data_IF_429565539523
#
_entry.id   IF_429565539523
#
_cell.length_a   1.000
_cell.length_b   1.000
_cell.length_c   1.000
_cell.angle_alpha   90.00
_cell.angle_beta   90.00
_cell.angle_gamma   90.00
#
_symmetry.space_group_name_H-M   'P 1'
#
loop_
_entity.id
_entity.type
_entity.pdbx_description
1 polymer ?
#
# COMPACT_ATOMS: atom_id res chain seq x y z
N UNK A 1 -23.62 6.58 11.29
CA UNK A 1 -23.58 7.00 9.99
C UNK A 1 -23.17 7.86 9.65
N UNK A 2 -21.99 8.20 8.75
CA UNK A 2 -21.28 8.95 8.09
C UNK A 2 -21.56 9.31 7.24
N UNK A 3 -22.02 11.11 7.17
CA UNK A 3 -22.78 11.50 5.86
C UNK A 3 -21.49 11.70 4.68
N UNK A 4 -21.86 11.35 3.47
CA UNK A 4 -20.88 11.07 2.37
C UNK A 4 -19.90 12.08 1.94
N UNK A 5 -19.90 13.56 2.34
CA UNK A 5 -19.42 14.49 2.64
C UNK A 5 -18.52 14.70 3.59
N UNK A 6 -18.22 14.29 4.51
CA UNK A 6 -17.74 14.46 5.85
C UNK A 6 -16.27 13.28 6.15
N UNK A 7 -15.81 12.93 4.70
CA UNK A 7 -14.63 12.37 4.51
C UNK A 7 -13.57 13.17 4.77
N UNK A 8 -13.04 13.00 6.02
CA UNK A 8 -11.26 14.02 5.81
C UNK A 8 -10.69 13.69 4.56
N UNK A 9 -10.12 14.64 4.03
CA UNK A 9 -9.26 14.06 3.05
C UNK A 9 -7.91 14.33 3.37
N UNK A 10 -7.41 15.20 4.46
CA UNK A 10 -6.14 15.43 4.86
C UNK A 10 -5.55 14.62 5.74
N UNK A 11 -6.63 13.89 6.85
CA UNK A 11 -6.12 12.47 7.92
C UNK A 11 -7.03 11.11 7.32
N UNK A 12 -6.73 10.97 6.48
CA UNK A 12 -7.60 8.91 6.00
C UNK A 12 -7.08 8.66 7.13
N UNK A 13 -8.15 7.55 7.43
CA UNK A 13 -7.74 6.17 8.04
C UNK A 13 -6.52 5.50 7.44
N UNK A 14 -5.95 4.93 7.81
CA UNK A 14 -4.78 3.59 7.73
C UNK A 14 -5.40 2.81 6.31
N UNK A 15 -6.93 2.45 7.32
CA UNK A 15 -7.42 1.42 6.25
C UNK A 15 -8.41 1.46 5.01
N UNK A 16 -8.21 2.68 5.35
CA UNK A 16 -9.30 3.34 3.66
C UNK A 16 -7.97 3.52 2.97
N UNK A 17 -6.59 3.97 3.75
CA UNK A 17 -5.89 3.70 2.50
C UNK A 17 -5.50 2.82 1.62
N UNK A 18 -5.20 1.76 2.63
CA UNK A 18 -4.58 0.47 2.04
C UNK A 18 -5.59 -0.09 0.97
N UNK A 19 -7.04 0.22 1.40
CA UNK A 19 -8.14 -0.10 0.11
C UNK A 19 -8.05 0.51 -1.18
N UNK A 20 -7.01 1.58 -1.38
CA UNK A 20 -7.34 2.35 -2.36
C UNK A 20 -6.14 2.12 -3.29
N UNK A 21 -6.05 2.17 -4.67
CA UNK A 21 -5.25 1.58 -5.53
C UNK A 21 -4.00 2.26 -5.12
N UNK A 22 -2.71 2.16 -5.29
CA UNK A 22 -1.85 2.84 -4.90
C UNK A 22 -1.47 3.91 -5.38
N UNK A 23 -1.72 4.28 -6.56
CA UNK A 23 -1.27 5.70 -7.43
C UNK A 23 -2.66 6.72 -6.78
N UNK A 24 -3.53 6.03 -6.03
CA UNK A 24 -5.00 6.91 -6.17
C UNK A 24 -4.66 7.30 -3.99
N UNK A 25 -3.80 7.05 -3.36
CA UNK A 25 -3.64 7.23 -1.85
C UNK A 25 -3.31 8.62 -1.79
N UNK A 26 -3.69 9.54 -0.63
CA UNK A 26 -3.14 10.75 -0.23
C UNK A 26 -1.68 11.35 -1.43
N UNK A 27 -0.36 9.94 -0.66
CA UNK A 27 0.59 9.62 -0.97
C UNK A 27 0.73 8.68 -2.02
N UNK A 28 0.94 8.39 -2.66
CA UNK A 28 1.34 7.29 -3.38
C UNK A 28 2.51 6.63 -3.18
N UNK A 29 2.28 5.47 -3.08
CA UNK A 29 3.37 4.34 -2.20
C UNK A 29 2.98 2.62 -3.05
N UNK A 30 4.11 1.87 -3.49
CA UNK A 30 4.15 0.72 -3.75
C UNK A 30 3.50 -0.25 -3.01
N UNK A 31 2.99 -1.33 -3.87
CA UNK A 31 2.33 -2.44 -2.92
C UNK A 31 3.70 -3.33 -2.79
N UNK A 32 4.43 -3.11 -3.56
CA UNK A 32 5.60 -4.28 -3.64
C UNK A 32 6.89 -4.34 -2.08
N UNK A 33 7.48 -4.97 -1.95
CA UNK A 33 8.24 -5.44 -0.98
C UNK A 33 9.02 -6.09 -1.36
N UNK A 34 10.21 -6.63 -0.54
CA UNK A 34 11.33 -7.48 -0.42
C UNK A 34 11.35 -8.59 0.82
N UNK A 35 11.37 -9.17 0.57
CA UNK A 35 11.26 -10.64 1.65
C UNK A 35 12.56 -11.44 1.44
N UNK A 36 12.98 -11.69 2.82
CA UNK A 36 14.41 -12.34 2.87
C UNK A 36 13.98 -13.60 3.23
N UNK A 37 14.10 -14.73 2.31
CA UNK A 37 13.97 -16.33 2.58
C UNK A 37 15.11 -16.90 2.99
N UNK A 38 16.12 -16.64 2.96
CA UNK A 38 17.06 -17.00 3.75
C UNK A 38 18.34 -15.95 3.97
N UNK A 39 19.79 -16.21 4.55
CA UNK A 39 20.49 -15.43 5.25
C UNK A 39 21.04 -14.13 3.67
N UNK A 40 21.03 -14.72 2.77
CA UNK A 40 21.79 -14.66 1.39
C UNK A 40 21.28 -14.16 0.22
N UNK A 41 19.54 -14.44 0.56
CA UNK A 41 18.60 -14.65 -0.42
C UNK A 41 17.40 -12.99 -0.05
N UNK A 42 17.71 -12.03 -0.89
CA UNK A 42 16.20 -11.02 -0.60
C UNK A 42 15.20 -11.28 -2.41
N UNK A 43 14.55 -11.48 -2.24
CA UNK A 43 13.49 -11.79 -3.62
C UNK A 43 12.25 -10.38 -3.27
N UNK A 44 12.33 -9.89 -4.56
CA UNK A 44 11.36 -9.06 -4.80
C UNK A 44 10.10 -9.93 -4.90
N UNK A 45 9.07 -9.21 -4.40
CA UNK A 45 7.42 -10.01 -3.98
C UNK A 45 6.84 -9.78 -5.55
N UNK A 46 7.01 -9.28 -6.42
CA UNK A 46 6.68 -9.21 -7.80
C UNK A 46 7.67 -9.72 -8.75
N UNK A 47 8.89 -10.54 -8.70
CA UNK A 47 9.75 -10.89 -9.31
C UNK A 47 9.14 -11.56 -10.56
N UNK A 48 9.79 -11.05 -12.16
CA UNK A 48 9.53 -11.64 -13.22
C UNK A 48 9.94 -12.69 -13.51
N UNK A 49 11.10 -13.08 -12.82
CA UNK A 49 12.61 -13.96 -13.48
C UNK A 49 12.21 -14.86 -11.96
N UNK A 50 12.17 -16.31 -12.42
CA UNK A 50 12.73 -17.61 -11.54
C UNK A 50 14.12 -17.78 -11.35
#
# INVERSE_FOLDING_TARGET
MVLPNDIDLWHPSPHLEKRQHKLKRLVPSSNSFFMVLDCDTTVFSHSQTV
#
